data_IF_858515314158
#
_entry.id   IF_858515314158
#
_cell.length_a   1.000
_cell.length_b   1.000
_cell.length_c   1.000
_cell.angle_alpha   90.00
_cell.angle_beta   90.00
_cell.angle_gamma   90.00
#
_symmetry.space_group_name_H-M   'P 1'
#
loop_
_entity.id
_entity.type
_entity.pdbx_description
1 polymer ?
#
# COMPACT_ATOMS: atom_id res chain seq x y z
N UNK A 1 -16.35 -29.42 9.84
CA UNK A 1 -16.26 -28.81 11.72
C UNK A 1 -15.48 -29.63 11.72
N UNK A 2 -14.32 -29.11 12.56
CA UNK A 2 -13.09 -29.64 13.38
C UNK A 2 -13.34 -29.83 14.28
N UNK A 3 -13.59 -31.29 15.29
CA UNK A 3 -13.62 -31.80 16.69
C UNK A 3 -12.77 -31.46 17.15
N UNK A 4 -12.75 -31.32 18.23
CA UNK A 4 -11.83 -30.81 19.46
C UNK A 4 -10.91 -29.83 19.52
N UNK A 5 -11.42 -28.62 19.10
CA UNK A 5 -10.54 -27.70 18.59
C UNK A 5 -10.06 -26.78 19.43
N UNK A 6 -8.67 -26.56 19.53
CA UNK A 6 -7.83 -26.15 20.36
C UNK A 6 -7.39 -24.94 20.07
N UNK A 7 -7.05 -24.59 18.72
CA UNK A 7 -6.10 -23.56 18.82
C UNK A 7 -6.94 -22.99 17.09
N UNK A 8 -6.79 -21.61 16.97
CA UNK A 8 -7.44 -21.08 16.15
C UNK A 8 -6.43 -19.85 15.43
N UNK A 9 -5.41 -20.01 14.32
CA UNK A 9 -4.50 -18.74 13.92
C UNK A 9 -5.13 -17.99 13.17
N UNK A 10 -5.43 -16.33 13.44
CA UNK A 10 -5.87 -15.92 12.03
C UNK A 10 -4.43 -14.77 11.87
N UNK A 11 -3.56 -15.14 10.37
CA UNK A 11 -2.51 -14.38 10.34
C UNK A 11 -3.43 -13.33 9.23
N UNK A 12 -2.20 -12.21 9.55
CA UNK A 12 -2.31 -10.35 8.68
C UNK A 12 -3.97 -10.41 9.08
N UNK A 13 -4.87 -10.45 10.47
CA UNK A 13 -6.25 -10.49 10.82
C UNK A 13 -6.44 -8.82 10.06
N UNK A 14 -5.97 -8.17 10.07
CA UNK A 14 -6.31 -6.66 9.33
C UNK A 14 -6.79 -6.73 7.81
N UNK A 15 -6.62 -7.51 7.39
CA UNK A 15 -6.79 -8.16 6.02
C UNK A 15 -8.17 -7.71 5.42
N UNK A 16 -8.57 -6.90 4.63
CA UNK A 16 -10.06 -6.87 4.19
C UNK A 16 -10.25 -7.91 3.14
N UNK A 17 -9.63 -9.11 3.15
CA UNK A 17 -10.08 -10.00 2.18
C UNK A 17 -11.11 -10.93 3.30
N UNK A 18 -10.78 -11.36 4.31
CA UNK A 18 -11.38 -11.15 5.52
C UNK A 18 -12.79 -10.85 5.55
N UNK A 19 -13.31 -10.07 5.22
CA UNK A 19 -14.49 -9.22 4.83
C UNK A 19 -15.63 -10.03 3.89
N UNK A 20 -16.36 -10.75 4.21
CA UNK A 20 -17.34 -11.25 3.01
C UNK A 20 -18.46 -10.13 2.88
N UNK A 21 -18.24 -9.59 1.36
CA UNK A 21 -19.24 -8.15 1.19
C UNK A 21 -20.47 -8.84 0.77
N UNK A 22 -20.62 -9.75 -0.31
CA UNK A 22 -21.47 -10.46 -1.12
C UNK A 22 -20.76 -11.82 -1.46
N UNK A 23 -21.64 -12.98 -1.56
CA UNK A 23 -23.25 -12.78 -1.10
C UNK A 23 -23.78 -12.68 0.27
N UNK A 24 -24.66 -12.75 0.95
CA UNK A 24 -25.10 -12.79 2.40
C UNK A 24 -24.87 -14.55 2.79
N UNK A 25 -24.70 -14.85 3.84
CA UNK A 25 -24.59 -14.17 5.36
C UNK A 25 -23.27 -12.67 4.49
N UNK A 26 -23.37 -11.90 5.52
CA UNK A 26 -21.99 -10.52 5.27
C UNK A 26 -21.00 -10.87 6.55
N UNK A 27 -20.89 -11.60 6.86
CA UNK A 27 -19.69 -11.95 8.01
C UNK A 27 -18.02 -11.88 8.05
N UNK A 28 -17.07 -11.68 8.99
CA UNK A 28 -15.82 -10.92 8.60
C UNK A 28 -15.04 -12.63 9.17
N UNK A 29 -14.41 -13.02 8.59
CA UNK A 29 -13.82 -14.56 8.96
C UNK A 29 -13.12 -14.47 10.32
N UNK A 30 -12.38 -13.31 10.61
CA UNK A 30 -11.63 -12.68 11.99
C UNK A 30 -13.01 -12.86 13.17
N UNK A 31 -13.43 -12.29 13.04
CA UNK A 31 -14.95 -12.47 13.95
C UNK A 31 -15.38 -13.34 14.53
N UNK A 32 -15.31 -14.59 12.77
CA UNK A 32 -16.17 -15.72 13.41
C UNK A 32 -15.10 -17.08 13.52
N UNK A 33 -13.75 -16.67 13.70
CA UNK A 33 -12.87 -17.48 14.27
C UNK A 33 -13.02 -17.10 15.54
N UNK A 34 -12.90 -15.86 16.01
CA UNK A 34 -12.93 -15.78 17.78
C UNK A 34 -13.60 -16.00 18.01
N UNK A 35 -15.02 -16.11 17.57
CA UNK A 35 -16.41 -16.40 18.13
C UNK A 35 -16.40 -17.93 17.93
N UNK A 36 -15.51 -18.83 17.18
CA UNK A 36 -15.77 -19.84 17.54
C UNK A 36 -15.08 -20.61 18.28
N UNK A 37 -13.58 -20.34 18.60
CA UNK A 37 -12.66 -20.40 19.10
C UNK A 37 -13.07 -20.32 20.93
N UNK A 38 -13.69 -19.12 21.18
CA UNK A 38 -14.34 -18.79 22.55
C UNK A 38 -15.76 -19.84 22.47
N UNK A 39 -16.39 -20.64 22.19
CA UNK A 39 -17.54 -21.40 22.03
C UNK A 39 -16.84 -23.07 22.26
N UNK A 40 -15.88 -23.00 21.49
CA UNK A 40 -15.51 -24.58 21.75
C UNK A 40 -14.29 -24.49 22.97
N UNK A 41 -13.99 -23.72 23.58
CA UNK A 41 -12.96 -23.02 25.11
C UNK A 41 -11.50 -23.28 24.68
N UNK A 42 -11.12 -22.75 23.21
CA UNK A 42 -10.23 -22.80 22.45
C UNK A 42 -9.35 -21.53 22.60
N UNK A 43 -8.14 -21.29 22.41
CA UNK A 43 -7.38 -20.52 22.22
C UNK A 43 -7.19 -19.68 20.22
N UNK A 44 -7.65 -18.31 20.63
CA UNK A 44 -7.79 -17.94 19.45
C UNK A 44 -6.35 -16.89 18.99
N UNK A 45 -5.38 -16.62 18.11
CA UNK A 45 -4.17 -16.09 18.09
C UNK A 45 -4.55 -15.32 16.98
N UNK A 46 -4.60 -14.04 17.19
CA UNK A 46 -4.86 -12.72 15.86
C UNK A 46 -2.90 -12.23 15.70
N UNK A 47 -2.58 -12.24 14.27
CA UNK A 47 -1.30 -12.16 13.81
C UNK A 47 -1.08 -10.51 13.26
N UNK A 48 -0.48 -9.84 13.40
CA UNK A 48 -0.14 -8.61 12.82
C UNK A 48 0.79 -7.78 12.79
N UNK A 49 1.21 -7.51 11.98
CA UNK A 49 2.19 -5.90 12.13
C UNK A 49 1.86 -5.03 12.41
N UNK A 50 0.53 -4.96 11.45
CA UNK A 50 -0.36 -3.66 11.57
C UNK A 50 -1.55 -4.14 12.00
N UNK A 51 -2.32 -4.37 13.48
CA UNK A 51 -3.28 -4.50 13.88
C UNK A 51 -4.43 -3.78 13.36
N UNK A 52 -5.46 -4.40 13.16
CA UNK A 52 -6.80 -2.97 12.80
C UNK A 52 -7.50 -2.45 13.75
N UNK A 53 -8.43 -1.37 13.84
CA UNK A 53 -8.31 -0.54 14.92
C UNK A 53 -9.35 -1.27 16.07
N UNK A 54 -10.33 -1.99 15.55
CA UNK A 54 -11.25 -3.41 16.37
C UNK A 54 -9.80 -4.16 17.27
N UNK A 55 -9.25 -4.57 17.18
CA UNK A 55 -8.07 -5.72 17.62
C UNK A 55 -7.63 -5.01 18.66
N UNK A 56 -7.44 -3.59 18.35
CA UNK A 56 -6.57 -2.87 19.56
C UNK A 56 -7.34 -2.24 20.17
N UNK A 57 -8.87 -1.65 19.89
CA UNK A 57 -9.70 -1.11 20.63
C UNK A 57 -9.76 -2.62 21.64
N UNK A 58 -10.16 -3.81 21.34
CA UNK A 58 -10.24 -4.63 22.01
C UNK A 58 -9.17 -5.08 23.24
N UNK A 59 -8.23 -5.25 22.42
CA UNK A 59 -7.13 -5.57 23.47
C UNK A 59 -6.77 -3.73 24.66
N UNK A 60 -6.98 -2.58 24.28
CA UNK A 60 -7.22 -1.57 25.07
C UNK A 60 -8.18 -1.74 26.43
N UNK A 61 -9.47 -2.13 25.92
CA UNK A 61 -10.77 -2.43 27.07
C UNK A 61 -10.15 -4.09 27.76
N UNK A 62 -9.34 -4.65 27.48
CA UNK A 62 -9.27 -6.30 28.23
C UNK A 62 -9.68 -7.24 27.79
N UNK A 63 -10.17 -7.29 26.64
CA UNK A 63 -10.73 -8.28 26.40
C UNK A 63 -10.00 -9.12 25.28
N UNK A 64 -9.01 -8.66 24.69
CA UNK A 64 -8.08 -9.78 24.07
C UNK A 64 -6.22 -9.45 25.10
N UNK A 65 -5.85 -10.20 25.02
CA UNK A 65 -4.52 -10.17 25.48
C UNK A 65 -3.22 -9.68 24.49
N UNK A 66 -2.68 -8.65 24.69
CA UNK A 66 -1.86 -7.82 23.24
C UNK A 66 -0.53 -8.55 23.85
N UNK A 67 0.33 -9.45 23.19
CA UNK A 67 1.64 -10.42 22.88
C UNK A 67 2.16 -8.75 22.15
N UNK A 68 3.78 -8.45 21.84
CA UNK A 68 4.20 -7.80 21.44
C UNK A 68 5.93 -8.67 20.67
N UNK A 69 5.91 -8.15 19.95
CA UNK A 69 6.83 -8.65 19.31
C UNK A 69 7.87 -7.47 18.58
N UNK A 70 8.61 -6.55 19.23
CA UNK A 70 9.37 -5.44 18.96
C UNK A 70 10.43 -5.71 18.13
N UNK A 71 11.11 -7.34 17.95
CA UNK A 71 12.64 -7.56 17.20
C UNK A 71 12.15 -8.62 16.03
N UNK A 72 12.65 -8.30 14.91
CA UNK A 72 12.72 -9.22 13.74
C UNK A 72 12.74 -10.77 14.69
N UNK A 73 12.42 -12.06 14.09
CA UNK A 73 13.14 -13.28 14.08
C UNK A 73 14.26 -13.19 14.03
N UNK A 74 15.63 -14.10 14.74
CA UNK A 74 16.87 -13.90 13.87
C UNK A 74 16.41 -14.78 12.43
N UNK A 75 17.49 -14.41 11.65
CA UNK A 75 17.13 -15.94 10.18
C UNK A 75 18.39 -16.70 10.38
N UNK A 76 17.97 -18.23 10.69
CA UNK A 76 18.70 -19.18 10.39
C UNK A 76 19.29 -19.75 9.01
N UNK A 77 20.46 -19.89 9.08
CA UNK A 77 21.16 -19.88 8.05
C UNK A 77 21.14 -21.61 7.20
N UNK A 78 21.56 -22.04 6.29
CA UNK A 78 21.54 -22.92 6.00
C UNK A 78 22.57 -24.04 6.22
N UNK A 79 23.41 -23.57 7.18
CA UNK A 79 24.54 -24.11 8.01
C UNK A 79 24.55 -24.34 9.03
N UNK A 80 23.30 -23.97 10.17
CA UNK A 80 22.79 -23.97 11.07
C UNK A 80 22.95 -23.03 11.87
N UNK A 81 23.93 -21.69 11.29
CA UNK A 81 23.94 -20.54 11.60
C UNK A 81 23.13 -19.67 12.33
N UNK A 82 22.68 -18.78 13.06
CA UNK A 82 21.49 -17.65 13.72
C UNK A 82 22.57 -16.51 13.36
N UNK A 83 22.02 -15.71 12.52
CA UNK A 83 22.20 -14.44 12.16
C UNK A 83 21.48 -13.36 12.76
N UNK A 84 21.82 -12.24 13.11
CA UNK A 84 20.82 -11.36 13.63
C UNK A 84 20.07 -10.79 12.50
N UNK A 85 18.73 -9.96 12.90
CA UNK A 85 17.78 -9.77 11.74
C UNK A 85 18.55 -8.30 11.07
N UNK A 86 18.32 -8.32 9.89
CA UNK A 86 18.40 -6.99 9.65
C UNK A 86 17.78 -5.76 10.31
N UNK A 87 18.12 -4.52 10.46
CA UNK A 87 17.24 -3.24 10.94
C UNK A 87 16.34 -3.26 10.01
N UNK A 88 14.94 -2.59 10.40
CA UNK A 88 13.87 -2.25 10.02
C UNK A 88 14.60 -1.08 8.89
N UNK A 89 14.44 -0.40 7.67
CA UNK A 89 14.75 0.14 6.74
C UNK A 89 14.34 1.70 7.33
N UNK A 90 15.26 2.60 6.95
CA UNK A 90 14.68 3.99 7.07
C UNK A 90 14.11 4.17 6.02
N UNK A 91 12.90 4.96 6.39
CA UNK A 91 11.95 5.63 5.69
C UNK A 91 12.22 7.12 5.55
N UNK A 92 12.05 7.50 4.10
CA UNK A 92 11.74 9.17 4.01
C UNK A 92 11.00 9.33 3.28
N UNK A 93 9.83 10.43 3.76
CA UNK A 93 8.80 11.20 3.27
C UNK A 93 9.60 12.47 2.27
N UNK A 94 8.67 12.62 1.30
CA UNK A 94 9.30 13.68 0.11
C UNK A 94 8.10 14.14 -0.06
N UNK A 95 7.89 15.59 -0.42
CA UNK A 95 6.60 15.96 -0.30
C UNK A 95 7.22 16.84 -1.96
N UNK A 96 6.11 15.93 -2.59
CA UNK A 96 5.89 16.11 -4.01
C UNK A 96 5.38 17.77 -4.37
N UNK A 97 4.68 18.51 -3.91
CA UNK A 97 3.88 19.91 -3.29
C UNK A 97 5.32 20.68 -3.52
N UNK A 98 6.17 20.26 -2.65
CA UNK A 98 7.09 21.01 -2.68
C UNK A 98 8.49 20.91 -3.95
N UNK A 99 8.14 19.92 -4.01
CA UNK A 99 9.44 19.54 -5.15
C UNK A 99 8.77 20.16 -6.22
N UNK A 100 7.23 20.11 -6.76
CA UNK A 100 7.01 20.43 -8.13
C UNK A 100 7.21 22.26 -8.10
N UNK A 101 7.09 22.90 -6.54
CA UNK A 101 7.31 24.28 -6.67
C UNK A 101 8.69 24.48 -6.59
N UNK A 102 9.54 23.92 -5.92
CA UNK A 102 10.96 24.60 -6.17
C UNK A 102 11.71 24.05 -7.04
N UNK A 103 11.71 22.73 -7.79
CA UNK A 103 12.22 21.89 -8.83
C UNK A 103 11.77 21.95 -9.84
N UNK A 104 10.45 22.48 -10.26
CA UNK A 104 9.60 21.75 -11.31
C UNK A 104 9.69 21.41 -11.69
N UNK A 105 8.97 20.08 -10.89
CA UNK A 105 8.54 18.42 -11.09
C UNK A 105 7.24 18.47 -11.99
N UNK A 106 7.79 17.71 -13.22
CA UNK A 106 6.60 17.69 -14.18
C UNK A 106 6.12 15.89 -14.18
N UNK A 107 6.82 15.19 -13.60
CA UNK A 107 6.35 13.85 -13.16
C UNK A 107 6.17 13.23 -11.96
N UNK A 108 5.82 12.02 -11.95
CA UNK A 108 5.21 11.20 -10.90
C UNK A 108 6.41 10.93 -9.75
N UNK A 109 7.57 10.97 -10.52
CA UNK A 109 8.89 10.36 -9.08
C UNK A 109 9.58 11.41 -9.24
N UNK A 110 9.83 12.04 -7.81
CA UNK A 110 10.32 13.00 -6.99
C UNK A 110 12.27 12.50 -7.38
N UNK A 111 12.54 13.92 -7.64
CA UNK A 111 14.31 13.57 -7.49
C UNK A 111 14.64 12.83 -6.80
N UNK A 112 14.56 12.77 -5.76
CA UNK A 112 15.28 11.93 -4.79
C UNK A 112 15.06 10.42 -4.79
N UNK A 113 13.79 10.10 -5.26
CA UNK A 113 13.30 8.74 -5.81
C UNK A 113 14.15 8.40 -7.00
N UNK A 114 14.56 9.39 -7.90
CA UNK A 114 14.91 9.03 -9.11
C UNK A 114 16.14 8.74 -8.57
N UNK A 115 17.38 9.66 -8.53
CA UNK A 115 18.40 9.24 -7.70
C UNK A 115 19.07 7.74 -6.66
N UNK A 116 18.30 7.49 -5.87
CA UNK A 116 17.72 6.23 -5.45
C UNK A 116 17.98 5.40 -6.13
N UNK A 117 17.04 5.06 -7.51
CA UNK A 117 16.79 4.25 -8.50
C UNK A 117 17.83 4.17 -9.50
N UNK A 118 18.50 5.49 -9.80
CA UNK A 118 19.83 5.19 -10.68
C UNK A 118 21.01 4.32 -9.61
N UNK A 119 21.22 4.95 -8.40
CA UNK A 119 22.54 4.09 -7.29
C UNK A 119 21.71 2.79 -7.37
N UNK A 120 20.68 2.22 -7.28
CA UNK A 120 20.13 0.78 -7.39
C UNK A 120 20.26 0.13 -8.55
N UNK A 121 20.47 0.56 -9.61
CA UNK A 121 20.80 0.18 -11.11
C UNK A 121 22.26 0.34 -11.13
N UNK A 122 22.90 1.19 -10.57
CA UNK A 122 24.12 0.80 -10.80
C UNK A 122 25.10 0.11 -9.85
N UNK A 123 24.35 -0.43 -8.75
CA UNK A 123 25.20 -1.28 -7.71
C UNK A 123 24.09 -2.85 -8.30
N UNK A 124 23.79 -3.06 -9.17
CA UNK A 124 23.01 -4.54 -9.53
C UNK A 124 21.76 -4.70 -8.58
N UNK A 125 21.45 -3.63 -8.02
CA UNK A 125 20.19 -3.96 -6.92
C UNK A 125 18.92 -4.15 -7.55
N UNK A 126 18.19 -4.22 -6.59
CA UNK A 126 16.37 -4.47 -7.33
C UNK A 126 15.36 -3.41 -6.58
N UNK A 127 14.62 -2.99 -7.28
CA UNK A 127 13.74 -1.88 -6.58
C UNK A 127 12.06 -2.08 -6.59
N UNK A 128 11.31 -2.00 -5.91
CA UNK A 128 10.29 -2.22 -6.21
C UNK A 128 9.03 -0.70 -5.57
N UNK A 129 8.62 -0.61 -7.17
CA UNK A 129 7.82 0.61 -7.18
C UNK A 129 6.07 0.10 -6.53
N UNK A 130 5.72 0.85 -5.58
CA UNK A 130 4.15 0.34 -5.61
C UNK A 130 3.43 2.30 -5.91
N UNK A 131 2.63 1.39 -7.29
CA UNK A 131 1.98 2.88 -7.31
C UNK A 131 0.11 2.34 -6.48
N UNK A 132 0.05 2.97 -5.54
CA UNK A 132 -1.23 3.42 -4.69
C UNK A 132 -2.39 3.79 -5.24
N UNK A 133 -2.07 2.82 -6.02
CA UNK A 133 -3.96 2.91 -6.61
C UNK A 133 -5.12 1.55 -6.00
N UNK A 134 -5.89 2.65 -5.12
CA UNK A 134 -7.52 1.50 -4.99
C UNK A 134 -8.65 2.38 -5.72
N UNK A 135 -8.91 1.76 -6.38
CA UNK A 135 -10.33 2.12 -6.91
C UNK A 135 -10.30 3.45 -8.24
N UNK A 136 -11.70 3.01 -8.81
CA UNK A 136 -12.32 4.03 -10.14
C UNK A 136 -12.64 5.07 -9.40
N UNK A 137 -12.60 5.71 -8.15
CA UNK A 137 -13.28 7.53 -7.96
C UNK A 137 -12.70 8.55 -8.55
N UNK A 138 -12.46 9.03 -9.32
CA UNK A 138 -12.08 9.87 -9.63
C UNK A 138 -11.75 11.14 -8.39
N UNK A 139 -10.96 11.18 -7.49
CA UNK A 139 -10.76 12.35 -6.61
C UNK A 139 -10.07 13.64 -7.11
N UNK A 140 -10.27 14.58 -6.81
CA UNK A 140 -10.24 16.04 -7.77
C UNK A 140 -8.97 16.41 -6.87
N UNK A 141 -7.63 17.18 -6.58
CA UNK A 141 -6.31 17.18 -5.71
C UNK A 141 -6.19 18.37 -7.07
N UNK A 142 -5.70 19.30 -6.30
CA UNK A 142 -4.80 20.76 -6.30
C UNK A 142 -3.65 20.12 -6.44
N UNK A 143 -2.69 20.57 -7.58
CA UNK A 143 -1.64 20.17 -7.84
C UNK A 143 -0.41 20.96 -7.33
N UNK A 144 -0.88 22.78 -6.64
CA UNK A 144 0.15 23.45 -5.79
C UNK A 144 0.17 23.38 -4.64
N UNK A 145 -1.61 23.05 -3.82
CA UNK A 145 -0.87 22.44 -2.29
C UNK A 145 -1.60 21.37 -1.92
N UNK A 146 -2.25 20.56 -2.80
CA UNK A 146 -2.70 18.84 -2.34
C UNK A 146 -4.20 19.35 -1.60
N UNK A 147 -5.01 20.31 -1.68
CA UNK A 147 -5.90 20.36 -1.93
C UNK A 147 -7.17 19.49 -2.22
N UNK A 148 -7.82 18.68 -1.39
CA UNK A 148 -9.22 17.53 -1.89
C UNK A 148 -10.42 17.90 -1.42
N UNK A 149 -11.61 17.89 -2.06
CA UNK A 149 -12.89 18.37 -1.91
C UNK A 149 -12.95 17.77 -1.03
N UNK A 150 -13.58 17.46 0.31
CA UNK A 150 -13.77 17.14 1.49
C UNK A 150 -15.40 16.87 1.94
N UNK A 151 -16.36 16.34 2.01
CA UNK A 151 -17.98 15.65 2.33
C UNK A 151 -18.14 16.59 3.72
N UNK A 152 -18.95 17.62 3.97
CA UNK A 152 -19.01 18.31 5.56
C UNK A 152 -19.85 17.85 6.04
N UNK A 153 -20.37 16.40 5.78
CA UNK A 153 -21.11 15.80 6.68
C UNK A 153 -20.66 14.28 6.62
N UNK A 154 -19.80 13.47 6.36
CA UNK A 154 -18.89 12.11 6.40
C UNK A 154 -17.66 12.28 6.46
N UNK A 155 -17.29 13.35 6.30
CA UNK A 155 -15.75 14.03 6.07
C UNK A 155 -14.95 12.69 5.94
N UNK A 156 -15.16 12.48 4.47
CA UNK A 156 -14.41 11.70 3.04
C UNK A 156 -14.35 12.35 2.01
N UNK A 157 -13.56 12.00 1.32
CA UNK A 157 -13.43 12.92 0.03
C UNK A 157 -14.58 13.26 -1.10
N UNK A 158 -15.14 13.95 -1.67
CA UNK A 158 -16.11 13.91 -2.81
C UNK A 158 -15.16 13.34 -3.79
N UNK A 159 -15.99 12.83 -4.41
CA UNK A 159 -15.59 12.11 -5.65
C UNK A 159 -16.45 12.97 -7.37
N UNK A 160 -15.26 13.14 -8.18
CA UNK A 160 -16.05 13.96 -9.67
C UNK A 160 -16.85 12.50 -10.20
N UNK A 161 -18.39 12.60 -10.15
CA UNK A 161 -19.06 12.43 -11.63
C UNK A 161 -19.09 13.12 -12.53
N UNK A 162 -19.04 11.79 -13.68
CA UNK A 162 -18.76 12.51 -15.46
C UNK A 162 -19.98 13.02 -15.92
N UNK A 163 -20.76 12.21 -15.49
CA UNK A 163 -21.99 12.76 -16.41
C UNK A 163 -22.93 13.85 -15.74
N UNK A 164 -23.08 14.02 -14.52
CA UNK A 164 -23.46 15.42 -14.19
C UNK A 164 -22.03 16.37 -13.61
N UNK A 165 -21.01 16.15 -14.31
CA UNK A 165 -20.31 17.17 -13.70
C UNK A 165 -20.21 18.05 -12.47
N UNK A 166 -20.11 17.04 -11.20
CA UNK A 166 -20.21 17.41 -10.15
C UNK A 166 -19.39 16.55 -9.10
N UNK A 167 -19.10 17.13 -7.71
CA UNK A 167 -18.56 16.45 -6.81
C UNK A 167 -19.61 15.57 -6.08
N UNK A 168 -19.51 14.37 -5.99
CA UNK A 168 -20.51 13.78 -4.72
C UNK A 168 -19.80 12.83 -3.98
N UNK A 169 -20.47 12.84 -2.39
CA UNK A 169 -20.45 12.01 -1.57
C UNK A 169 -21.07 10.52 -1.56
N UNK A 170 -20.41 9.55 -1.88
CA UNK A 170 -21.04 8.41 -1.66
C UNK A 170 -21.50 7.90 -0.30
N UNK A 171 -21.31 8.33 0.46
CA UNK A 171 -22.10 8.05 1.77
C UNK A 171 -23.48 8.63 1.85
N UNK A 172 -23.54 9.99 1.72
CA UNK A 172 -24.96 10.84 1.93
C UNK A 172 -25.76 11.74 0.78
N UNK A 173 -24.90 11.11 -0.33
CA UNK A 173 -25.22 11.67 -1.67
C UNK A 173 -24.97 13.35 -1.59
N UNK A 174 -24.60 13.96 -0.69
CA UNK A 174 -24.44 15.26 -1.48
C UNK A 174 -23.34 15.75 -2.22
N UNK A 175 -24.18 16.49 -2.96
CA UNK A 175 -23.46 16.97 -4.24
C UNK A 175 -22.90 18.03 -4.89
N UNK A 176 -22.17 18.91 -4.96
CA UNK A 176 -21.28 20.02 -4.88
C UNK A 176 -20.65 20.18 -6.60
N UNK A 177 -20.67 21.44 -6.59
CA UNK A 177 -20.10 22.22 -7.78
C UNK A 177 -18.47 22.03 -8.13
N UNK A 178 -17.25 21.62 -9.09
CA UNK A 178 -16.26 21.33 -9.28
C UNK A 178 -16.01 23.15 -9.32
N UNK A 179 -14.96 23.18 -8.80
CA UNK A 179 -14.78 25.20 -8.54
C UNK A 179 -13.94 24.87 -9.43
N UNK A 180 -13.74 26.30 -10.16
CA UNK A 180 -12.72 26.96 -11.10
C UNK A 180 -11.37 26.45 -10.62
N UNK A 181 -11.28 27.00 -9.56
CA UNK A 181 -9.74 27.06 -9.16
C UNK A 181 -9.62 26.39 -7.63
N UNK A 182 -8.93 26.03 -6.74
CA UNK A 182 -8.75 25.85 -6.08
C UNK A 182 -8.51 26.84 -4.90
N UNK A 183 -10.03 26.31 -3.31
CA UNK A 183 -10.13 27.44 -2.76
C UNK A 183 -9.27 27.64 -1.66
N UNK A 184 -8.15 26.82 -1.81
CA UNK A 184 -7.05 26.80 -0.41
C UNK A 184 -6.23 27.83 -0.88
N UNK A 185 -5.82 27.55 -2.18
CA UNK A 185 -4.47 28.59 -2.98
C UNK A 185 -4.70 29.25 -4.06
N UNK A 186 -5.87 29.49 -4.71
CA UNK A 186 -6.54 29.91 -6.06
C UNK A 186 -5.81 29.52 -7.29
N UNK A 187 -4.88 28.15 -7.41
CA UNK A 187 -4.57 27.64 -8.11
C UNK A 187 -5.27 27.22 -9.34
N UNK A 188 -5.59 27.23 -10.37
CA UNK A 188 -6.62 26.57 -11.62
C UNK A 188 -5.97 25.01 -11.76
N UNK A 189 -4.88 24.63 -11.33
CA UNK A 189 -4.34 23.17 -11.82
C UNK A 189 -4.86 22.31 -10.70
N UNK A 190 -6.17 22.04 -10.74
CA UNK A 190 -6.72 21.00 -10.32
C UNK A 190 -7.15 19.94 -10.98
N UNK A 191 -6.34 18.41 -10.73
CA UNK A 191 -6.60 17.29 -11.62
C UNK A 191 -7.38 16.33 -10.59
N UNK A 192 -7.55 15.38 -11.48
CA UNK A 192 -8.12 14.29 -11.47
C UNK A 192 -6.65 13.19 -10.85
N UNK A 193 -7.24 12.53 -9.59
CA UNK A 193 -6.16 11.76 -9.18
C UNK A 193 -6.57 10.09 -10.01
N UNK A 194 -5.62 9.62 -9.97
CA UNK A 194 -5.81 7.98 -10.90
C UNK A 194 -5.32 7.67 -12.52
N UNK A 195 -4.03 8.58 -12.59
CA UNK A 195 -3.39 8.37 -13.35
C UNK A 195 -2.79 6.94 -13.46
N UNK A 196 -2.80 6.04 -14.30
CA UNK A 196 -2.44 4.35 -14.34
C UNK A 196 -1.03 4.22 -13.82
N UNK A 197 -0.82 3.25 -13.46
CA UNK A 197 0.52 2.25 -13.54
C UNK A 197 1.16 2.60 -14.96
N UNK A 198 0.71 2.67 -15.92
CA UNK A 198 1.43 2.72 -17.14
C UNK A 198 1.92 4.51 -17.79
N UNK A 199 1.17 4.92 -16.87
CA UNK A 199 2.14 7.05 -16.90
C UNK A 199 3.31 6.33 -16.66
N UNK A 200 3.70 5.92 -14.71
CA UNK A 200 4.64 5.57 -14.22
C UNK A 200 5.48 4.73 -14.93
N UNK A 201 5.23 3.85 -15.49
CA UNK A 201 6.20 3.03 -16.49
C UNK A 201 6.60 3.74 -17.63
N UNK A 202 5.69 4.54 -18.36
CA UNK A 202 6.67 5.36 -19.26
C UNK A 202 7.41 6.36 -19.22
N UNK A 203 7.15 6.76 -17.68
CA UNK A 203 8.25 7.78 -17.29
C UNK A 203 9.45 6.94 -16.59
N UNK A 204 9.47 5.62 -15.87
CA UNK A 204 10.35 4.80 -15.97
C UNK A 204 11.47 4.91 -17.11
N UNK A 205 10.49 4.27 -18.11
CA UNK A 205 11.49 3.89 -20.12
C UNK A 205 11.87 5.37 -20.36
N UNK A 206 11.61 6.31 -20.07
CA UNK A 206 12.17 7.41 -20.41
C UNK A 206 13.28 7.97 -19.76
N UNK A 207 13.20 7.91 -18.23
CA UNK A 207 14.57 8.28 -17.04
C UNK A 207 15.43 7.64 -16.85
N UNK A 208 14.79 5.95 -17.53
CA UNK A 208 15.77 4.72 -16.99
C UNK A 208 15.90 3.82 -18.63
N UNK A 209 16.60 4.06 -19.55
CA UNK A 209 16.04 3.41 -20.61
C UNK A 209 17.24 1.92 -21.07
N UNK A 210 17.51 1.98 -19.94
CA UNK A 210 18.63 0.30 -19.69
C UNK A 210 18.24 -0.30 -18.12
N UNK A 211 16.90 0.12 -17.85
CA UNK A 211 16.59 -0.90 -16.82
C UNK A 211 15.21 -1.40 -17.32
N UNK A 212 15.35 -2.77 -16.86
CA UNK A 212 14.64 -4.15 -16.97
C UNK A 212 13.38 -4.10 -16.34
N UNK A 213 12.30 -3.61 -16.31
CA UNK A 213 10.65 -3.42 -15.67
C UNK A 213 9.73 -4.37 -15.93
N UNK A 214 9.49 -5.06 -14.79
CA UNK A 214 8.23 -6.05 -14.45
C UNK A 214 7.17 -5.00 -14.19
N UNK A 215 6.34 -5.27 -14.90
CA UNK A 215 4.63 -4.40 -14.53
C UNK A 215 3.57 -5.50 -14.01
N UNK A 216 2.93 -5.42 -12.63
CA UNK A 216 2.23 -6.46 -11.82
C UNK A 216 0.97 -5.71 -11.41
N UNK A 217 0.22 -5.50 -12.24
CA UNK A 217 -1.56 -4.91 -11.68
C UNK A 217 -2.18 -6.34 -12.36
N UNK A 218 -3.52 -5.69 -11.96
CA UNK A 218 -4.74 -6.41 -12.75
C UNK A 218 -4.71 -7.06 -14.23
N UNK A 219 -4.21 -6.12 -15.28
CA UNK A 219 -4.20 -6.34 -16.58
C UNK A 219 -3.00 -7.09 -16.68
N UNK A 220 -1.91 -7.19 -16.23
CA UNK A 220 -0.72 -7.89 -16.54
C UNK A 220 -0.98 -9.41 -15.95
N UNK A 221 -1.78 -9.68 -14.61
CA UNK A 221 -2.06 -10.99 -13.72
C UNK A 221 -3.41 -11.42 -14.10
N UNK A 222 -4.18 -10.89 -15.43
CA UNK A 222 -5.36 -11.42 -15.38
C UNK A 222 -5.46 -13.34 -16.01
N UNK A 223 -4.64 -13.49 -16.44
CA UNK A 223 -4.01 -14.80 -16.85
C UNK A 223 -3.65 -16.04 -15.65
N UNK A 224 -4.37 -16.90 -15.09
CA UNK A 224 -3.74 -17.93 -14.56
C UNK A 224 -2.37 -18.17 -14.45
N UNK A 225 -1.77 -17.87 -13.42
CA UNK A 225 -0.11 -18.29 -13.34
C UNK A 225 0.57 -16.92 -13.57
N UNK A 226 0.22 -15.73 -13.94
CA UNK A 226 0.86 -14.75 -14.75
C UNK A 226 1.88 -14.34 -13.22
N UNK A 227 0.71 -13.87 -12.20
CA UNK A 227 1.19 -13.54 -11.13
C UNK A 227 2.70 -14.07 -10.94
N UNK A 228 2.87 -15.65 -10.88
CA UNK A 228 3.66 -16.33 -10.07
C UNK A 228 4.79 -16.22 -11.30
N UNK A 229 4.38 -16.34 -12.88
CA UNK A 229 5.74 -16.09 -13.46
C UNK A 229 6.39 -14.33 -13.21
N UNK A 230 5.80 -13.15 -13.32
CA UNK A 230 6.06 -12.29 -12.79
C UNK A 230 7.14 -12.01 -11.44
N UNK A 231 6.91 -12.61 -10.95
CA UNK A 231 7.70 -13.04 -9.34
C UNK A 231 8.89 -13.76 -9.52
N UNK A 232 8.73 -14.83 -10.40
CA UNK A 232 9.56 -16.02 -10.62
C UNK A 232 10.93 -15.18 -11.39
N UNK A 233 10.31 -14.29 -11.90
CA UNK A 233 11.48 -13.50 -12.74
C UNK A 233 12.41 -12.55 -12.16
N UNK A 234 11.58 -12.11 -11.47
CA UNK A 234 12.10 -11.01 -10.73
C UNK A 234 12.89 -11.31 -9.64
N UNK A 235 12.58 -12.36 -9.16
CA UNK A 235 13.36 -12.85 -8.49
C UNK A 235 14.55 -13.94 -8.47
N UNK A 236 14.96 -14.44 -9.52
CA UNK A 236 15.82 -14.73 -10.15
C UNK A 236 16.63 -13.36 -10.92
N UNK A 237 16.20 -12.55 -10.83
CA UNK A 237 16.90 -11.17 -11.77
C UNK A 237 16.78 -10.64 -13.12
N UNK A 238 15.96 -11.61 -13.94
CA UNK A 238 15.20 -11.45 -15.34
C UNK A 238 15.41 -9.51 -14.90
N UNK A 239 14.96 -8.95 -13.95
CA UNK A 239 14.21 -7.78 -14.31
C UNK A 239 15.31 -6.62 -12.86
N UNK A 240 15.39 -5.37 -12.96
CA UNK A 240 15.69 -4.63 -12.07
C UNK A 240 14.54 -3.70 -11.36
N UNK A 241 13.58 -3.31 -11.83
CA UNK A 241 12.54 -2.29 -11.48
C UNK A 241 10.96 -3.53 -11.48
N UNK A 242 10.41 -3.43 -10.33
CA UNK A 242 9.32 -4.26 -10.22
C UNK A 242 7.99 -3.22 -10.08
N UNK A 243 7.33 -2.40 -10.86
CA UNK A 243 6.20 -1.69 -10.50
C UNK A 243 4.90 -2.37 -10.59
N UNK A 244 4.31 -2.55 -9.32
CA UNK A 244 2.97 -2.39 -9.54
C UNK A 244 1.75 -1.95 -8.26
N UNK A 245 0.78 -2.84 -7.99
CA UNK A 245 -0.09 -1.54 -7.25
C UNK A 245 -0.11 -3.09 -5.90
N UNK A 246 -1.09 -3.05 -5.14
CA UNK A 246 -1.09 -3.40 -3.87
C UNK A 246 -0.63 -4.88 -3.90
N UNK A 247 -0.64 -5.53 -4.99
CA UNK A 247 0.30 -7.46 -5.28
C UNK A 247 1.27 -7.34 -4.90
N UNK A 248 2.30 -6.39 -5.38
CA UNK A 248 3.55 -5.95 -4.50
C UNK A 248 4.07 -5.97 -3.38
N UNK A 249 2.35 -5.56 -2.13
CA UNK A 249 2.74 -5.91 -0.66
C UNK A 249 2.68 -7.08 -0.15
N UNK A 250 2.71 -8.02 -0.95
CA UNK A 250 1.99 -9.23 -0.01
C UNK A 250 3.10 -10.40 -0.89
N UNK A 251 3.21 -11.24 0.66
CA UNK A 251 4.00 -12.11 0.50
C UNK A 251 5.43 -12.88 -0.22
N UNK A 252 6.10 -11.33 -0.74
CA UNK A 252 7.87 -10.96 -1.58
C UNK A 252 8.73 -11.14 -0.38
N UNK A 253 9.76 -11.58 -0.81
CA UNK A 253 11.11 -11.95 -0.10
C UNK A 253 11.97 -12.10 -1.47
N UNK A 254 12.68 -10.85 -1.55
CA UNK A 254 13.77 -11.03 -2.84
C UNK A 254 14.96 -10.01 -1.78
N UNK A 255 16.03 -11.20 -2.13
CA UNK A 255 17.07 -10.65 -1.40
C UNK A 255 18.42 -9.21 -2.04
N UNK A 256 17.71 -9.34 -3.18
CA UNK A 256 18.48 -7.94 -3.55
C UNK A 256 17.66 -6.73 -3.92
N UNK A 257 16.23 -6.35 -3.28
CA UNK A 257 15.23 -5.52 -3.15
C UNK A 257 16.38 -4.80 -1.95
N UNK A 258 16.62 -3.76 -2.41
CA UNK A 258 17.41 -2.86 -1.32
C UNK A 258 16.33 -1.24 -1.35
N UNK A 259 15.63 -1.35 -2.31
CA UNK A 259 14.99 0.26 -2.36
C UNK A 259 13.09 -0.30 -2.66
N UNK A 260 12.34 0.45 -1.75
CA UNK A 260 11.11 0.18 -2.29
C UNK A 260 10.69 1.87 -1.91
N UNK A 261 10.24 2.39 -3.43
CA UNK A 261 9.47 3.83 -3.71
C UNK A 261 7.82 3.46 -3.79
N UNK A 262 7.00 4.08 -3.03
CA UNK A 262 5.55 4.47 -2.90
C UNK A 262 5.31 5.90 -3.85
N UNK A 263 4.63 5.36 -4.60
CA UNK A 263 4.52 7.04 -6.09
C UNK A 263 2.91 7.10 -5.60
N UNK A 264 2.79 8.42 -5.43
CA UNK A 264 1.84 8.91 -4.47
C UNK A 264 0.66 8.22 -3.87
N UNK A 265 1.41 8.11 -2.30
CA UNK A 265 1.46 7.54 -1.40
C UNK A 265 0.30 7.83 -0.65
N UNK A 266 -0.31 9.28 -0.49
CA UNK A 266 -1.44 10.00 -0.44
C UNK A 266 -3.01 9.66 -1.06
N UNK A 267 -2.95 9.00 -2.51
CA UNK A 267 -3.88 8.84 -3.18
C UNK A 267 -4.84 7.85 -2.12
N UNK A 268 -4.28 6.54 -1.33
CA UNK A 268 -5.00 5.76 -0.83
C UNK A 268 -6.12 6.32 0.51
N UNK A 269 -5.25 7.58 1.06
CA UNK A 269 -5.97 8.22 1.95
C UNK A 269 -7.54 9.03 1.34
N UNK A 270 -6.93 9.30 0.29
CA UNK A 270 -7.94 10.37 -0.50
C UNK A 270 -9.81 9.65 -0.81
N UNK A 271 -9.35 7.90 -1.13
CA UNK A 271 -10.51 7.57 -1.04
C UNK A 271 -11.69 7.55 -0.67
N UNK A 272 -12.82 7.66 -1.10
CA UNK A 272 -14.41 7.82 -0.09
C UNK A 272 -14.94 6.44 0.41
N UNK A 273 -13.57 6.36 1.43
CA UNK A 273 -13.97 4.98 2.84
C UNK A 273 -13.28 6.02 4.48
N UNK A 274 -14.28 5.71 5.26
CA UNK A 274 -13.77 5.73 6.36
C UNK A 274 -12.70 5.22 6.80
N UNK A 275 -12.15 3.86 6.35
CA UNK A 275 -11.01 3.72 6.52
C UNK A 275 -9.84 3.69 5.71
N UNK A 276 -9.94 4.65 4.37
CA UNK A 276 -9.19 5.11 3.95
C UNK A 276 -7.24 4.72 4.31
N UNK A 277 -7.75 5.84 5.43
CA UNK A 277 -6.15 6.26 6.26
C UNK A 277 -5.68 4.96 6.64
N UNK A 278 -6.63 4.37 7.39
CA UNK A 278 -6.15 2.86 8.30
C UNK A 278 -5.19 2.01 7.33
N UNK A 279 -6.32 1.14 6.28
CA UNK A 279 -5.71 0.90 5.18
C UNK A 279 -3.98 1.26 4.32
N UNK A 280 -4.40 2.19 3.91
CA UNK A 280 -3.39 3.08 3.07
C UNK A 280 -2.18 2.90 4.49
N UNK A 281 -2.43 3.15 5.89
CA UNK A 281 -1.04 2.68 6.83
C UNK A 281 -0.89 1.43 7.07
N UNK A 282 -1.63 0.89 7.10
CA UNK A 282 -1.40 -0.94 6.77
C UNK A 282 -0.34 -1.59 5.49
N UNK A 283 -1.02 -1.03 3.83
CA UNK A 283 -0.32 -0.94 2.89
C UNK A 283 1.01 -0.45 3.19
N UNK A 284 1.31 0.76 3.16
CA UNK A 284 2.72 1.40 3.33
C UNK A 284 3.15 0.74 4.22
N UNK A 285 3.06 0.17 5.63
CA UNK A 285 4.12 -0.71 6.47
C UNK A 285 4.30 -1.94 6.15
N UNK A 286 3.58 -2.64 4.98
CA UNK A 286 3.63 -3.52 4.61
C UNK A 286 4.76 -3.99 3.79
N UNK A 287 4.53 -2.58 2.79
CA UNK A 287 5.45 -2.75 1.62
C UNK A 287 7.09 -1.78 2.04
N UNK A 288 7.31 -1.30 3.33
CA UNK A 288 8.43 -0.53 4.48
C UNK A 288 8.85 -1.57 4.55
N UNK A 289 7.97 -3.02 4.94
CA UNK A 289 9.23 -4.01 5.41
C UNK A 289 9.43 -5.03 4.75
N UNK A 290 9.13 -4.66 3.05
CA UNK A 290 9.98 -4.76 2.09
C UNK A 290 11.51 -4.78 1.32
N UNK A 291 12.44 -4.28 2.15
CA UNK A 291 13.59 -3.57 1.94
C UNK A 291 14.15 -4.01 2.69
N UNK A 292 15.36 -4.21 2.55
CA UNK A 292 16.56 -4.86 2.98
C UNK A 292 16.35 -5.96 4.18
N UNK A 293 15.73 -7.05 3.89
CA UNK A 293 15.31 -8.29 4.47
C UNK A 293 16.54 -9.36 4.84
N UNK A 294 17.59 -8.95 3.90
CA UNK A 294 18.59 -9.95 4.30
C UNK A 294 19.78 -9.35 4.14
N UNK A 295 21.06 -9.37 3.69
CA UNK A 295 22.11 -8.75 4.29
C UNK A 295 22.24 -6.88 3.64
N UNK A 296 21.50 -7.13 2.31
CA UNK A 296 21.93 -5.59 2.08
C UNK A 296 21.04 -4.96 3.03
N UNK A 297 21.04 -3.21 3.67
CA UNK A 297 20.46 -2.26 4.19
C UNK A 297 19.54 -1.90 2.92
N UNK A 298 18.06 -1.78 3.39
CA UNK A 298 16.90 -1.29 2.56
C UNK A 298 16.78 0.36 3.02
N UNK A 299 16.16 0.99 1.94
CA UNK A 299 15.54 2.20 2.46
C UNK A 299 14.28 2.33 1.56
N UNK A 300 13.64 2.96 1.98
CA UNK A 300 11.90 3.50 1.58
C UNK A 300 12.04 4.52 1.69
N UNK A 301 11.17 5.14 0.28
CA UNK A 301 11.22 6.64 -0.04
C UNK A 301 9.14 6.39 -0.54
N UNK A 302 8.75 7.43 0.01
CA UNK A 302 7.24 7.71 0.00
C UNK A 302 7.09 9.17 -0.13
N UNK A 303 6.22 9.16 -1.39
CA UNK A 303 6.32 10.56 -1.73
C UNK A 303 5.03 10.65 -2.08
#
# INVERSE_FOLDING_TARGET
>A
PVADLGLVVVDEEHESSYKQVDPAPRYHARDVAVMRAHQAGAACVLGSATPSMESVANANAGKYTRLEMPERVPVRGPDGTTRAPAPLPPVRVVDLGRERKVRRLKGALSHDLRLAIEDRLDKGEQTILLQNRRGYAPVLTCEDCGWTPTCRDCAVSLTVHKPTHNLRCHYCGRAERIPEACPDCGSPDLRRLGAGTQRVEEEIAEGFPSARVLRMDLDTTSRKGAHRKILDAFGRGDADLLLGTQMVAKGLDFPRVTLVGVVEADTGMLLPDFRAAERTFQLLAQVAGRAGRHELQGEVILQ
#
